data_IF_248766002762
#
_entry.id   IF_248766002762
#
_cell.length_a   1.000
_cell.length_b   1.000
_cell.length_c   1.000
_cell.angle_alpha   90.00
_cell.angle_beta   90.00
_cell.angle_gamma   90.00
#
_symmetry.space_group_name_H-M   'P 1'
#
loop_
_entity.id
_entity.type
_entity.pdbx_description
1 polymer ?
#
# COMPACT_ATOMS: atom_id res chain seq x y z
N UNK A 1 16.18 23.79 10.64
CA UNK A 1 16.07 23.43 9.47
C UNK A 1 17.01 25.00 9.40
N UNK A 2 15.89 26.08 9.81
CA UNK A 2 16.89 27.38 9.62
C UNK A 2 18.06 28.02 9.58
N UNK A 3 18.28 27.54 11.14
CA UNK A 3 19.78 27.64 11.65
C UNK A 3 20.68 26.91 10.50
N UNK A 4 20.62 25.82 10.49
CA UNK A 4 21.44 25.10 9.65
C UNK A 4 21.15 25.52 8.30
N UNK A 5 20.19 25.78 7.15
CA UNK A 5 20.24 26.97 6.03
C UNK A 5 21.44 27.74 6.14
N UNK A 6 21.36 28.92 7.62
CA UNK A 6 22.09 29.99 7.48
C UNK A 6 22.98 29.46 7.85
N UNK A 7 23.52 28.63 8.29
CA UNK A 7 25.18 28.30 8.82
C UNK A 7 25.78 27.75 7.50
N UNK A 8 24.59 27.09 6.39
CA UNK A 8 25.23 26.82 5.36
C UNK A 8 25.83 27.90 4.18
N UNK A 9 24.83 29.26 4.10
CA UNK A 9 24.62 29.75 3.50
C UNK A 9 25.98 31.11 3.91
N UNK A 10 26.14 31.29 5.35
CA UNK A 10 27.28 31.48 5.87
C UNK A 10 29.26 30.68 5.47
N UNK A 11 29.08 29.59 5.07
CA UNK A 11 30.02 28.58 4.89
C UNK A 11 30.31 28.46 3.29
N UNK A 12 29.18 28.83 2.71
CA UNK A 12 29.25 28.98 1.52
C UNK A 12 29.92 30.46 0.71
N UNK A 13 29.30 31.39 1.72
CA UNK A 13 29.64 32.85 1.56
C UNK A 13 30.98 32.83 1.54
N UNK A 14 31.63 32.39 2.93
CA UNK A 14 33.08 32.01 3.55
C UNK A 14 33.85 31.68 2.45
N UNK A 15 33.45 30.51 1.45
CA UNK A 15 34.25 29.63 0.96
C UNK A 15 34.64 30.46 -0.70
N UNK A 16 33.57 31.21 -0.69
CA UNK A 16 33.95 32.06 -1.95
C UNK A 16 34.04 33.35 -2.02
N UNK A 17 34.45 33.58 -0.93
CA UNK A 17 35.35 34.99 -0.49
C UNK A 17 36.55 35.22 -0.43
N UNK A 18 36.91 33.56 -0.03
CA UNK A 18 38.26 34.21 0.04
C UNK A 18 39.54 33.74 -1.17
N UNK A 19 40.09 34.03 -1.80
CA UNK A 19 40.82 33.91 -2.94
C UNK A 19 41.96 33.08 -2.20
N UNK A 20 41.59 31.61 -2.60
CA UNK A 20 42.47 30.61 -2.33
C UNK A 20 43.10 30.12 -3.78
N UNK A 21 44.21 29.86 -3.73
CA UNK A 21 45.58 29.57 -5.30
C UNK A 21 44.41 28.53 -5.84
N UNK A 22 43.64 28.63 -6.86
CA UNK A 22 42.89 27.62 -7.54
C UNK A 22 43.85 26.58 -8.72
N UNK A 23 44.96 25.90 -7.98
CA UNK A 23 45.21 24.70 -8.81
C UNK A 23 44.22 23.88 -9.04
N UNK A 24 43.24 23.99 -9.58
CA UNK A 24 42.62 23.37 -10.18
C UNK A 24 43.21 22.07 -11.65
N UNK A 25 43.12 20.64 -10.72
CA UNK A 25 43.80 19.38 -11.49
C UNK A 25 43.09 19.41 -12.86
N UNK A 26 44.33 19.16 -13.88
CA UNK A 26 43.71 19.19 -15.23
C UNK A 26 42.11 18.12 -15.09
N UNK A 27 41.58 18.96 -15.84
CA UNK A 27 40.44 17.73 -15.98
C UNK A 27 40.83 16.49 -16.80
N UNK A 28 40.40 15.49 -16.20
CA UNK A 28 40.77 14.10 -16.94
C UNK A 28 40.23 14.47 -18.00
N UNK A 29 41.03 13.75 -19.21
CA UNK A 29 40.70 14.19 -20.73
C UNK A 29 39.52 13.20 -20.77
N UNK A 30 38.49 12.86 -21.98
CA UNK A 30 37.48 12.09 -22.26
C UNK A 30 37.02 11.04 -21.76
N UNK A 31 38.25 10.33 -21.89
CA UNK A 31 38.48 8.94 -22.05
C UNK A 31 38.53 8.23 -20.41
N UNK A 32 38.45 9.22 -19.70
CA UNK A 32 38.66 8.98 -17.74
C UNK A 32 37.28 9.23 -17.35
N UNK A 33 36.08 9.83 -18.25
CA UNK A 33 34.76 10.28 -17.85
C UNK A 33 33.83 8.91 -17.99
N UNK A 34 34.02 8.41 -19.26
CA UNK A 34 33.35 7.50 -19.70
C UNK A 34 32.99 5.65 -18.50
N UNK A 35 34.57 5.65 -17.53
CA UNK A 35 34.21 4.30 -16.52
C UNK A 35 33.77 4.80 -15.30
N UNK A 36 34.00 6.31 -14.91
CA UNK A 36 32.86 6.86 -14.40
C UNK A 36 31.67 6.80 -14.36
N UNK A 37 31.06 7.47 -15.46
CA UNK A 37 29.85 7.11 -16.08
C UNK A 37 28.80 5.85 -15.86
N UNK A 38 30.02 4.99 -16.74
CA UNK A 38 29.36 3.59 -16.53
C UNK A 38 29.10 3.33 -15.07
N UNK A 39 29.96 3.44 -13.75
CA UNK A 39 30.14 3.05 -12.71
C UNK A 39 28.69 3.67 -12.09
N UNK A 40 28.24 5.25 -12.10
CA UNK A 40 27.23 5.71 -11.89
C UNK A 40 26.10 5.06 -12.38
N UNK A 41 25.96 4.94 -13.44
CA UNK A 41 24.83 4.39 -14.58
C UNK A 41 24.60 2.84 -13.74
N UNK A 42 25.64 2.16 -13.50
CA UNK A 42 25.76 0.85 -13.06
C UNK A 42 24.60 0.82 -11.27
N UNK A 43 25.48 2.15 -10.45
CA UNK A 43 24.84 2.08 -9.05
C UNK A 43 23.58 2.62 -9.43
N UNK A 44 23.20 3.49 -9.78
CA UNK A 44 21.43 3.93 -10.50
C UNK A 44 20.80 2.91 -11.10
N UNK A 45 21.38 1.87 -11.62
CA UNK A 45 20.44 0.79 -11.97
C UNK A 45 20.43 -0.16 -10.83
N UNK A 46 20.81 -0.48 -9.87
CA UNK A 46 21.13 -1.56 -9.17
C UNK A 46 20.39 -0.74 -7.65
N UNK A 47 20.39 0.52 -7.32
CA UNK A 47 19.32 1.52 -6.86
C UNK A 47 18.00 1.20 -7.15
N UNK A 48 17.76 1.56 -8.23
CA UNK A 48 16.41 1.44 -9.07
C UNK A 48 15.69 -0.20 -8.68
N UNK A 49 16.66 -0.88 -8.94
CA UNK A 49 16.22 -2.25 -9.05
C UNK A 49 15.78 -2.64 -7.54
N UNK A 50 16.42 -2.17 -6.19
CA UNK A 50 16.19 -1.88 -5.20
C UNK A 50 15.27 -1.17 -4.62
N UNK A 51 15.11 -0.31 -5.20
CA UNK A 51 13.67 1.05 -4.98
C UNK A 51 12.51 -0.02 -5.39
N UNK A 52 12.83 -0.77 -6.40
CA UNK A 52 11.32 -1.82 -7.20
C UNK A 52 11.56 -2.74 -6.06
N UNK A 53 11.90 -3.74 -5.49
CA UNK A 53 12.46 -4.60 -4.63
C UNK A 53 12.04 -4.12 -3.04
N UNK A 54 12.18 -3.07 -2.64
CA UNK A 54 11.74 -2.30 -1.46
C UNK A 54 10.33 -2.25 -1.79
N UNK A 55 9.33 -1.48 -2.42
CA UNK A 55 8.47 -1.15 -2.81
C UNK A 55 7.54 -2.42 -2.80
N UNK A 56 7.73 -3.37 -3.20
CA UNK A 56 6.97 -4.97 -3.46
C UNK A 56 6.52 -5.06 -2.19
N UNK A 57 7.69 -4.86 -1.37
CA UNK A 57 8.25 -5.60 0.17
C UNK A 57 6.83 -4.79 0.77
N UNK A 58 7.05 -3.28 0.82
CA UNK A 58 5.96 -2.57 1.58
C UNK A 58 4.71 -2.53 0.52
N UNK A 59 4.45 -3.23 -0.06
CA UNK A 59 2.98 -3.38 -0.93
C UNK A 59 2.31 -2.18 -1.34
N UNK A 60 3.56 -1.48 -2.54
CA UNK A 60 3.10 -0.44 -3.48
C UNK A 60 2.64 -1.11 -4.62
N UNK A 61 1.23 -0.37 -4.59
CA UNK A 61 0.67 -0.70 -5.80
C UNK A 61 0.93 -0.38 -7.57
N UNK A 62 2.32 0.31 -6.92
CA UNK A 62 3.11 0.87 -8.54
C UNK A 62 3.28 -0.69 -9.12
N UNK A 63 3.71 -1.66 -8.07
CA UNK A 63 4.47 -3.23 -9.08
C UNK A 63 3.34 -4.11 -9.19
N UNK A 64 2.06 -3.81 -8.77
CA UNK A 64 1.38 -5.02 -8.94
C UNK A 64 0.99 -4.88 -10.09
N UNK A 65 1.74 -6.03 -11.12
CA UNK A 65 1.67 -6.30 -12.51
C UNK A 65 0.14 -6.93 -12.89
N UNK A 66 0.22 -7.45 -14.07
CA UNK A 66 -1.12 -7.94 -14.74
C UNK A 66 -2.51 -8.87 -14.20
N UNK A 67 -3.10 -8.62 -13.96
CA UNK A 67 -4.22 -9.62 -12.73
C UNK A 67 -4.81 -10.78 -13.63
N UNK A 68 -4.38 -12.14 -13.01
CA UNK A 68 -4.83 -13.16 -13.66
C UNK A 68 -6.24 -13.33 -13.47
N UNK A 69 -7.58 -14.08 -14.28
CA UNK A 69 -8.82 -14.06 -13.32
C UNK A 69 -8.89 -15.92 -12.74
N UNK A 70 -9.04 -15.83 -11.73
CA UNK A 70 -9.42 -16.73 -10.94
C UNK A 70 -10.75 -17.41 -10.95
N UNK A 71 -10.89 -18.40 -11.24
CA UNK A 71 -12.49 -19.72 -11.05
C UNK A 71 -12.65 -19.72 -9.29
N UNK A 72 -12.01 -19.48 -8.46
CA UNK A 72 -11.74 -19.64 -7.24
C UNK A 72 -11.91 -18.80 -5.70
N UNK A 73 -12.06 -18.63 -4.81
CA UNK A 73 -11.64 -17.68 -3.75
C UNK A 73 -10.26 -18.00 -3.46
N UNK A 74 -9.66 -16.75 -2.74
CA UNK A 74 -8.26 -16.95 -2.44
C UNK A 74 -8.61 -18.52 -0.82
N UNK A 75 -7.14 -19.24 -1.34
CA UNK A 75 -7.15 -20.25 0.32
C UNK A 75 -7.19 -19.59 1.21
N UNK A 76 -7.74 -19.76 2.19
CA UNK A 76 -7.65 -19.50 3.85
C UNK A 76 -8.03 -18.20 4.10
N UNK A 77 -8.50 -17.55 3.13
CA UNK A 77 -9.51 -16.55 3.60
C UNK A 77 -11.11 -16.85 3.45
N UNK A 78 -11.32 -16.30 4.51
CA UNK A 78 -12.78 -16.30 4.78
C UNK A 78 -14.06 -15.26 3.87
N UNK A 79 -15.11 -15.28 3.57
CA UNK A 79 -15.98 -13.97 3.31
C UNK A 79 -16.30 -12.73 3.71
N UNK A 80 -15.82 -12.70 5.45
CA UNK A 80 -15.67 -11.28 5.90
C UNK A 80 -14.42 -10.79 5.79
N UNK A 81 -13.03 -11.55 5.83
CA UNK A 81 -11.73 -11.33 5.22
C UNK A 81 -11.76 -10.76 4.22
N UNK A 82 -12.26 -11.11 2.87
CA UNK A 82 -12.35 -11.11 1.30
C UNK A 82 -13.24 -9.60 1.10
N UNK A 83 -14.35 -9.15 1.91
CA UNK A 83 -15.21 -8.27 2.01
C UNK A 83 -14.29 -6.62 2.56
N UNK A 84 -13.88 -6.95 3.84
CA UNK A 84 -12.65 -6.10 4.47
C UNK A 84 -11.20 -5.84 3.82
N UNK A 85 -11.11 -6.89 3.01
CA UNK A 85 -9.73 -6.40 1.64
C UNK A 85 -10.09 -5.91 0.95
N UNK A 86 -11.34 -5.76 0.76
CA UNK A 86 -12.48 -5.07 -0.75
C UNK A 86 -12.43 -3.67 -0.60
N UNK A 87 -12.99 -3.15 0.58
CA UNK A 87 -14.07 -2.58 0.79
C UNK A 87 -13.95 -1.52 2.46
N UNK A 88 -12.84 -2.43 2.87
CA UNK A 88 -12.99 -1.96 4.23
C UNK A 88 -14.20 -2.34 5.70
N UNK A 89 -14.75 -2.11 5.17
CA UNK A 89 -15.91 -2.06 6.24
C UNK A 89 -16.85 -3.21 5.49
N UNK A 90 -17.48 -4.10 6.65
CA UNK A 90 -18.61 -4.65 6.57
C UNK A 90 -19.69 -4.32 6.64
N UNK A 91 -20.54 -4.47 5.33
CA UNK A 91 -22.13 -3.28 5.30
C UNK A 91 -23.22 -4.07 5.88
N UNK A 92 -24.44 -3.66 5.26
CA UNK A 92 -25.48 -4.99 5.42
C UNK A 92 -25.33 -5.79 4.03
N UNK A 93 -24.65 -5.64 3.23
CA UNK A 93 -25.10 -6.68 2.14
C UNK A 93 -23.60 -7.80 2.45
N UNK A 94 -22.60 -7.60 3.50
CA UNK A 94 -21.33 -8.28 3.81
C UNK A 94 -22.30 -9.20 4.93
N UNK A 95 -22.98 -8.93 5.77
CA UNK A 95 -23.98 -9.25 6.41
C UNK A 95 -24.98 -10.49 5.79
N UNK A 96 -25.77 -10.09 4.55
CA UNK A 96 -26.72 -10.41 4.10
C UNK A 96 -25.80 -12.12 2.98
N UNK A 97 -24.30 -11.37 2.45
CA UNK A 97 -23.51 -12.58 1.74
C UNK A 97 -23.21 -13.96 2.67
N UNK A 98 -22.60 -13.67 4.25
CA UNK A 98 -22.54 -14.25 5.04
C UNK A 98 -23.16 -15.18 5.22
N UNK A 99 -24.65 -14.61 5.63
CA UNK A 99 -25.94 -15.49 5.97
C UNK A 99 -25.78 -16.33 4.99
N UNK A 100 -26.06 -16.07 3.66
CA UNK A 100 -25.90 -17.01 2.35
C UNK A 100 -24.59 -17.88 2.64
N UNK A 101 -23.62 -17.60 2.73
CA UNK A 101 -23.04 -18.47 2.98
C UNK A 101 -23.08 -20.12 3.91
N UNK A 102 -23.21 -19.05 4.91
CA UNK A 102 -23.67 -20.53 5.88
C UNK A 102 -25.00 -21.15 5.66
N UNK A 103 -25.75 -20.71 4.57
CA UNK A 103 -27.17 -21.37 4.15
C UNK A 103 -26.38 -22.37 3.02
N UNK A 104 -25.64 -22.13 2.35
CA UNK A 104 -24.79 -22.57 1.13
C UNK A 104 -24.01 -24.00 1.83
N UNK A 105 -23.43 -23.51 2.84
CA UNK A 105 -22.68 -24.74 3.66
C UNK A 105 -23.75 -25.26 4.59
N UNK A 106 -25.22 -25.38 4.56
CA UNK A 106 -25.68 -25.80 5.10
C UNK A 106 -26.09 -25.52 6.97
N UNK A 107 -25.67 -24.88 7.63
CA UNK A 107 -25.35 -24.13 9.20
C UNK A 107 -26.31 -23.72 9.33
N UNK A 108 -27.46 -23.12 8.44
CA UNK A 108 -28.37 -22.32 8.80
C UNK A 108 -29.31 -22.06 8.05
N UNK A 109 -30.93 -22.16 7.71
CA UNK A 109 -32.09 -22.46 6.73
C UNK A 109 -32.82 -20.58 6.34
N UNK A 110 -32.63 -20.38 5.34
CA UNK A 110 -33.64 -19.18 5.62
C UNK A 110 -35.45 -19.41 5.25
N UNK A 111 -35.94 -19.26 6.52
CA UNK A 111 -37.54 -19.49 6.79
C UNK A 111 -37.97 -17.97 6.77
N UNK A 112 -38.98 -18.17 5.93
CA UNK A 112 -40.52 -17.31 5.79
C UNK A 112 -41.50 -17.21 6.36
N UNK A 113 -41.88 -16.28 7.97
CA UNK A 113 -43.07 -16.87 8.01
C UNK A 113 -43.94 -16.23 7.14
N UNK A 114 -44.87 -17.73 7.41
CA UNK A 114 -46.53 -17.60 6.90
C UNK A 114 -47.89 -17.60 7.46
N UNK A 115 -48.46 -16.14 8.35
CA UNK A 115 -48.98 -15.96 8.84
C UNK A 115 -49.80 -14.78 8.67
N UNK A 116 -51.59 -14.93 8.53
CA UNK A 116 -52.61 -14.14 8.40
C UNK A 116 -52.22 -12.58 8.08
N UNK A 117 -51.91 -12.20 9.38
CA UNK A 117 -51.62 -11.09 9.76
C UNK A 117 -50.73 -10.30 9.92
N UNK A 118 -49.22 -11.16 9.56
CA UNK A 118 -47.90 -10.85 9.41
C UNK A 118 -47.27 -11.23 8.44
N UNK A 119 -47.31 -10.24 6.89
CA UNK A 119 -46.58 -10.88 5.32
C UNK A 119 -45.12 -10.80 5.73
N UNK A 120 -44.69 -11.86 5.46
CA UNK A 120 -43.30 -12.02 4.72
C UNK A 120 -41.72 -11.92 5.79
N UNK A 121 -42.13 -11.97 6.89
CA UNK A 121 -41.24 -11.62 8.00
C UNK A 121 -40.43 -12.56 7.98
N UNK A 122 -38.67 -12.83 7.32
CA UNK A 122 -37.80 -13.59 7.24
C UNK A 122 -37.22 -13.97 8.99
N UNK A 123 -36.81 -15.08 8.82
CA UNK A 123 -36.19 -15.37 9.94
C UNK A 123 -34.72 -16.18 9.51
N UNK A 124 -33.91 -16.59 10.52
CA UNK A 124 -32.80 -17.84 10.29
C UNK A 124 -33.04 -18.89 11.56
N UNK A 125 -33.20 -20.06 10.63
CA UNK A 125 -33.45 -21.46 11.68
C UNK A 125 -31.94 -22.00 11.79
N UNK A 126 -31.25 -21.85 12.77
CA UNK A 126 -30.23 -23.42 13.03
C UNK A 126 -30.21 -24.04 12.81
N UNK A 127 -29.43 -24.98 12.30
CA UNK A 127 -29.09 -26.60 11.85
C UNK A 127 -28.18 -27.32 12.93
N UNK A 128 -28.71 -28.60 13.14
CA UNK A 128 -27.92 -29.61 13.92
C UNK A 128 -26.17 -29.54 13.72
N UNK A 129 -25.99 -29.09 12.01
CA UNK A 129 -24.89 -29.15 11.79
C UNK A 129 -23.32 -28.59 12.86
N UNK A 130 -22.32 -29.81 13.25
CA UNK A 130 -21.53 -29.29 13.75
C UNK A 130 -20.66 -27.85 13.56
N UNK A 131 -20.02 -27.20 14.21
CA UNK A 131 -19.49 -25.75 13.83
C UNK A 131 -17.75 -25.93 13.64
N UNK A 132 -17.38 -27.31 13.50
CA UNK A 132 -15.84 -27.37 13.76
C UNK A 132 -15.07 -27.35 12.61
N UNK A 133 -16.10 -27.67 11.24
CA UNK A 133 -15.33 -27.16 10.23
C UNK A 133 -15.39 -25.46 9.48
N UNK A 134 -16.00 -25.18 10.47
CA UNK A 134 -16.31 -23.01 10.32
C UNK A 134 -14.82 -22.96 10.38
N UNK A 135 -14.73 -21.56 9.63
CA UNK A 135 -13.48 -20.36 9.66
C UNK A 135 -14.31 -20.05 10.98
N UNK A 136 -12.68 -19.38 11.68
CA UNK A 136 -13.23 -18.81 12.98
C UNK A 136 -13.77 -17.62 12.97
N UNK A 137 -13.86 -16.73 11.97
CA UNK A 137 -14.80 -15.95 11.13
C UNK A 137 -15.98 -15.87 11.33
N UNK A 138 -16.56 -17.30 10.33
CA UNK A 138 -17.76 -17.92 10.45
C UNK A 138 -18.22 -18.37 11.60
N UNK A 139 -17.37 -19.43 12.36
CA UNK A 139 -18.13 -19.95 13.57
C UNK A 139 -18.70 -18.20 14.65
N UNK A 140 -17.99 -17.41 14.51
CA UNK A 140 -17.57 -16.01 15.56
C UNK A 140 -19.00 -15.44 15.00
N UNK A 141 -19.37 -15.18 13.84
CA UNK A 141 -20.66 -15.39 13.17
C UNK A 141 -21.85 -15.51 13.51
N UNK A 142 -21.55 -16.79 13.02
CA UNK A 142 -23.03 -18.41 13.42
C UNK A 142 -23.02 -18.19 15.45
N UNK A 143 -22.07 -17.87 16.01
CA UNK A 143 -22.54 -18.14 17.35
C UNK A 143 -22.54 -17.06 18.16
N UNK A 144 -21.88 -15.92 17.95
CA UNK A 144 -21.73 -14.82 18.35
C UNK A 144 -22.76 -13.26 18.11
N UNK A 145 -23.17 -13.19 16.78
CA UNK A 145 -23.59 -12.61 16.09
C UNK A 145 -25.13 -13.14 15.29
N UNK A 146 -25.00 -14.21 15.10
CA UNK A 146 -26.85 -14.50 14.57
C UNK A 146 -27.56 -15.31 16.18
N UNK A 147 -27.12 -16.61 16.38
CA UNK A 147 -27.50 -17.51 17.07
C UNK A 147 -26.83 -17.15 18.84
N UNK A 148 -26.54 -16.21 19.39
CA UNK A 148 -26.23 -15.71 21.01
C UNK A 148 -26.99 -16.49 21.79
N UNK A 149 -27.93 -16.60 21.64
CA UNK A 149 -29.38 -16.53 22.88
C UNK A 149 -30.04 -18.04 22.38
N UNK A 150 -30.48 -18.11 21.25
CA UNK A 150 -31.58 -18.64 20.54
C UNK A 150 -31.33 -19.41 18.97
N UNK A 151 -31.71 -20.38 18.92
CA UNK A 151 -31.86 -21.20 17.62
C UNK A 151 -32.17 -20.61 16.32
N UNK A 152 -32.77 -19.44 16.53
CA UNK A 152 -33.78 -18.80 16.15
C UNK A 152 -33.29 -17.67 15.81
N UNK A 153 -33.32 -16.90 14.69
CA UNK A 153 -32.34 -15.51 14.47
C UNK A 153 -33.34 -14.63 13.74
N UNK A 154 -34.25 -13.34 14.31
CA UNK A 154 -34.63 -12.68 13.72
C UNK A 154 -34.79 -11.15 13.35
N UNK A 155 -34.37 -11.24 11.32
CA UNK A 155 -33.89 -9.58 11.79
C UNK A 155 -34.33 -8.36 12.81
N UNK A 156 -33.38 -7.60 12.86
CA UNK A 156 -33.58 -6.55 13.90
C UNK A 156 -34.35 -5.38 13.39
N UNK A 157 -35.15 -4.84 14.10
CA UNK A 157 -35.92 -3.87 13.74
C UNK A 157 -35.67 -2.30 14.06
N UNK A 158 -34.49 -2.40 14.76
CA UNK A 158 -33.56 -1.36 15.10
C UNK A 158 -32.05 -1.73 14.08
N UNK A 159 -32.12 -1.31 13.44
CA UNK A 159 -30.83 -1.72 12.29
C UNK A 159 -29.70 -1.13 12.23
N UNK A 160 -29.79 0.10 13.55
CA UNK A 160 -28.68 1.13 13.82
C UNK A 160 -27.80 0.18 15.00
N UNK A 161 -28.28 -0.11 15.93
CA UNK A 161 -28.21 -0.80 17.09
C UNK A 161 -27.80 -2.31 17.06
N UNK A 162 -27.68 -2.94 15.95
CA UNK A 162 -27.46 -3.93 16.09
C UNK A 162 -26.30 -3.72 14.73
N UNK A 163 -26.21 -3.15 13.91
CA UNK A 163 -24.76 -2.62 13.23
C UNK A 163 -23.70 -2.21 13.56
N UNK A 164 -23.89 -2.06 14.98
CA UNK A 164 -22.99 -1.34 15.83
C UNK A 164 -21.90 -2.66 16.40
N UNK A 165 -22.67 -3.70 16.53
CA UNK A 165 -22.27 -5.04 16.82
C UNK A 165 -21.36 -5.31 15.91
N UNK A 166 -21.52 -5.65 14.81
CA UNK A 166 -21.12 -5.48 13.55
C UNK A 166 -19.62 -4.57 13.50
N UNK A 167 -19.63 -3.56 13.85
CA UNK A 167 -18.53 -2.92 14.00
C UNK A 167 -17.49 -3.28 14.93
N UNK A 168 -18.01 -4.25 15.83
CA UNK A 168 -16.81 -4.80 17.07
C UNK A 168 -16.34 -5.97 16.14
N UNK A 169 -17.25 -6.66 15.22
CA UNK A 169 -16.68 -8.29 14.84
C UNK A 169 -15.77 -7.28 13.47
N UNK A 170 -15.71 -6.55 12.97
CA UNK A 170 -14.99 -5.92 12.03
C UNK A 170 -13.37 -5.68 12.46
N UNK A 171 -13.87 -5.03 13.38
CA UNK A 171 -12.37 -4.74 14.19
C UNK A 171 -11.43 -6.20 14.63
N UNK A 172 -12.10 -7.10 14.70
CA UNK A 172 -11.43 -8.26 14.89
C UNK A 172 -11.10 -9.63 13.71
N UNK A 173 -11.99 -8.43 12.34
CA UNK A 173 -11.58 -9.25 11.24
C UNK A 173 -10.29 -8.62 11.04
N UNK A 174 -10.43 -7.28 11.18
CA UNK A 174 -9.26 -6.38 10.96
C UNK A 174 -7.94 -6.96 11.47
N UNK A 175 -7.98 -7.25 12.70
CA UNK A 175 -6.53 -7.72 13.77
C UNK A 175 -6.33 -8.72 13.27
N UNK A 176 -7.54 -9.85 12.92
CA UNK A 176 -6.44 -10.99 12.29
C UNK A 176 -5.89 -11.23 11.37
N UNK A 177 -6.33 -10.08 9.85
CA UNK A 177 -6.03 -9.81 8.78
C UNK A 177 -4.18 -9.34 9.20
N UNK A 178 -4.27 -8.65 10.22
CA UNK A 178 -2.70 -8.13 10.69
C UNK A 178 -1.83 -8.84 10.60
N UNK A 179 -2.98 -9.82 11.97
CA UNK A 179 -1.82 -11.14 12.29
C UNK A 179 -1.53 -12.00 11.51
N UNK A 180 -2.28 -12.59 10.11
CA UNK A 180 -1.86 -12.82 9.27
C UNK A 180 -0.76 -12.13 8.61
N UNK A 181 -0.44 -11.34 8.60
CA UNK A 181 0.52 -10.06 8.38
C UNK A 181 -0.64 -10.00 6.90
N UNK A 182 -1.20 -9.95 6.47
CA UNK A 182 -2.01 -8.94 5.03
C UNK A 182 -2.07 -7.82 5.16
N UNK A 183 -1.59 -7.41 6.53
CA UNK A 183 -2.17 -5.62 6.46
C UNK A 183 -1.49 -5.24 7.43
N UNK A 184 -0.22 -4.03 6.93
CA UNK A 184 0.14 -3.07 7.95
C UNK A 184 -0.61 -3.01 9.49
N UNK A 185 0.03 -3.06 10.22
CA UNK A 185 -0.42 -2.72 12.06
C UNK A 185 -0.51 -0.94 11.59
N UNK A 186 0.29 -0.22 11.02
CA UNK A 186 0.32 0.85 10.76
C UNK A 186 0.71 1.98 9.41
N UNK A 187 -0.20 1.83 8.26
CA UNK A 187 0.01 2.79 7.32
C UNK A 187 1.23 3.12 7.46
N UNK A 188 1.33 4.44 8.30
CA UNK A 188 2.26 5.65 8.54
C UNK A 188 3.78 5.21 9.04
N UNK A 189 3.54 4.71 9.86
CA UNK A 189 5.09 3.65 10.14
C UNK A 189 5.36 3.24 8.82
N UNK A 190 4.68 2.13 8.27
CA UNK A 190 5.25 1.13 6.65
C UNK A 190 5.32 2.30 5.91
N UNK A 191 5.43 3.61 5.33
CA UNK A 191 5.33 4.21 4.64
C UNK A 191 6.87 5.49 5.10
N UNK A 192 6.62 5.11 6.40
CA UNK A 192 7.86 5.78 6.94
C UNK A 192 9.16 5.12 7.07
N UNK A 193 9.02 3.62 7.53
CA UNK A 193 10.15 2.92 7.08
C UNK A 193 10.73 3.08 5.82
N UNK A 194 9.77 2.65 5.07
CA UNK A 194 9.77 2.30 3.46
C UNK A 194 10.96 3.51 3.05
N UNK A 195 10.83 4.77 3.21
CA UNK A 195 10.98 6.37 2.55
C UNK A 195 12.75 6.47 3.35
N UNK A 196 12.98 5.63 4.80
CA UNK A 196 14.04 5.75 5.50
C UNK A 196 14.84 4.76 4.90
N UNK A 197 14.50 3.88 4.82
CA UNK A 197 15.36 2.10 3.94
C UNK A 197 16.19 2.81 2.51
N UNK A 198 14.96 3.54 1.68
CA UNK A 198 15.38 4.28 0.24
C UNK A 198 16.40 4.97 0.56
N UNK A 199 15.93 6.06 1.70
CA UNK A 199 17.21 7.12 1.63
C UNK A 199 18.38 6.71 1.92
N UNK A 200 18.56 5.76 2.96
CA UNK A 200 19.46 5.10 3.57
C UNK A 200 20.58 4.41 2.32
N UNK A 201 19.75 3.56 1.38
CA UNK A 201 20.61 3.03 0.48
C UNK A 201 20.80 3.82 -0.81
N UNK A 202 20.82 5.54 -0.41
CA UNK A 202 21.58 6.38 -1.33
C UNK A 202 23.42 6.63 -0.61
N UNK A 203 23.52 6.51 0.47
CA UNK A 203 24.75 6.55 1.09
C UNK A 203 26.07 5.57 0.06
N UNK A 204 25.71 4.90 -0.78
CA UNK A 204 27.07 4.64 -1.30
C UNK A 204 27.11 5.22 -2.56
N UNK A 205 25.88 6.19 -3.24
CA UNK A 205 26.55 7.15 -4.31
C UNK A 205 26.94 8.07 -3.87
N UNK A 206 26.63 8.32 -2.40
CA UNK A 206 27.17 9.63 -1.85
C UNK A 206 28.68 9.39 -1.26
N UNK A 207 29.23 7.98 -0.65
CA UNK A 207 30.91 7.70 -0.83
C UNK A 207 30.84 7.74 -2.28
N UNK A 208 30.67 7.30 -3.51
CA UNK A 208 31.21 6.94 -4.85
C UNK A 208 31.03 8.55 -5.30
N UNK A 209 30.30 9.57 -4.96
CA UNK A 209 30.39 10.86 -5.61
C UNK A 209 31.31 11.42 -4.67
N UNK A 210 31.88 11.13 -3.39
CA UNK A 210 33.25 11.86 -3.00
C UNK A 210 34.36 11.44 -2.98
N UNK A 211 34.34 10.28 -3.56
CA UNK A 211 35.84 9.05 -4.15
C UNK A 211 35.69 10.01 -5.12
N UNK A 212 34.94 10.05 -6.28
CA UNK A 212 35.43 10.77 -7.53
C UNK A 212 35.25 12.15 -7.22
N UNK A 213 35.48 12.96 -6.49
CA UNK A 213 34.88 14.26 -6.67
C UNK A 213 36.81 14.51 -6.21
N UNK A 214 36.92 13.77 -5.21
CA UNK A 214 38.40 13.54 -4.06
C UNK A 214 39.58 12.95 -5.06
N UNK A 215 39.02 12.48 -6.38
CA UNK A 215 40.47 11.59 -6.89
C UNK A 215 40.30 12.92 -8.21
N UNK A 216 39.27 13.61 -8.52
CA UNK A 216 39.38 14.51 -10.01
C UNK A 216 39.02 16.19 -9.85
N UNK A 217 38.67 16.49 -8.70
CA UNK A 217 38.37 17.98 -8.33
C UNK A 217 39.04 17.94 -7.03
N UNK A 218 39.36 19.50 -6.69
CA UNK A 218 39.79 20.24 -5.46
C UNK A 218 39.28 19.50 -4.16
N UNK A 219 39.73 19.11 -3.12
CA UNK A 219 39.30 18.97 -1.78
C UNK A 219 38.03 19.95 -1.59
N UNK A 220 37.95 20.96 -1.76
CA UNK A 220 36.93 22.10 -1.42
C UNK A 220 35.62 21.60 -2.11
N UNK A 221 35.94 21.56 -3.40
CA UNK A 221 34.43 21.00 -4.09
C UNK A 221 33.84 19.24 -3.43
N UNK A 222 35.05 19.00 -3.37
CA UNK A 222 34.40 17.37 -2.64
C UNK A 222 33.94 17.68 -1.02
N UNK A 223 34.18 18.79 -0.45
CA UNK A 223 33.92 19.24 1.16
C UNK A 223 32.25 20.10 1.07
N UNK A 224 32.19 20.77 -0.02
CA UNK A 224 31.34 21.61 -0.13
C UNK A 224 30.14 20.66 -0.73
N UNK A 225 30.17 19.81 -2.05
CA UNK A 225 29.40 18.61 -2.55
C UNK A 225 28.87 17.71 -1.51
N UNK A 226 30.23 17.33 -0.63
CA UNK A 226 29.69 16.12 0.14
C UNK A 226 29.07 16.91 1.50
N UNK A 227 28.73 18.03 1.90
CA UNK A 227 28.04 18.81 3.13
C UNK A 227 27.12 18.82 2.31
N UNK A 228 26.57 19.39 0.93
CA UNK A 228 25.18 19.59 0.33
C UNK A 228 24.19 18.20 0.40
N UNK A 229 25.13 17.01 -0.22
CA UNK A 229 24.61 15.76 -0.25
C UNK A 229 24.10 15.08 1.37
N UNK A 230 24.61 15.82 1.99
CA UNK A 230 24.59 14.86 3.52
C UNK A 230 23.44 15.83 4.11
N UNK A 231 22.82 17.03 4.16
CA UNK A 231 22.18 18.07 4.42
C UNK A 231 20.78 17.38 3.29
N UNK A 232 20.95 17.01 2.35
CA UNK A 232 20.30 16.23 1.32
C UNK A 232 19.91 15.04 2.03
N UNK A 233 20.26 14.20 2.35
CA UNK A 233 19.92 12.61 2.78
C UNK A 233 19.96 13.04 4.04
N UNK A 234 19.59 13.80 5.16
CA UNK A 234 19.67 14.45 6.37
C UNK A 234 17.71 14.85 5.93
N UNK A 235 17.72 15.85 5.02
CA UNK A 235 16.25 16.12 4.86
C UNK A 235 15.32 15.22 4.25
N UNK A 236 15.48 13.97 3.47
CA UNK A 236 15.07 12.65 3.20
C UNK A 236 14.69 12.17 4.41
N UNK A 237 15.20 11.66 5.05
CA UNK A 237 15.59 10.88 5.99
C UNK A 237 14.44 11.82 7.28
N UNK A 238 14.53 12.66 7.11
CA UNK A 238 13.81 13.75 8.35
C UNK A 238 12.34 13.87 7.70
N UNK A 239 11.84 14.52 6.97
CA UNK A 239 11.09 14.09 6.07
C UNK A 239 10.34 12.82 6.47
N UNK A 240 11.03 11.71 6.31
CA UNK A 240 10.62 10.15 6.48
C UNK A 240 10.03 10.18 7.75
N UNK A 241 10.34 11.27 9.23
CA UNK A 241 10.50 10.98 10.02
C UNK A 241 9.40 12.02 10.96
N UNK A 242 9.31 12.52 9.93
CA UNK A 242 7.75 14.31 10.30
C UNK A 242 6.36 13.33 10.15
N UNK A 243 5.61 14.28 11.32
CA UNK A 243 4.13 13.77 10.91
C UNK A 243 3.45 14.63 9.37
N UNK A 244 4.32 15.97 9.13
CA UNK A 244 3.66 16.70 8.10
C UNK A 244 4.70 16.65 7.56
N UNK A 245 4.82 15.98 5.93
CA UNK A 245 5.61 15.65 5.06
C UNK A 245 5.75 16.46 3.61
N UNK A 246 7.03 17.42 3.91
CA UNK A 246 6.93 18.73 2.95
C UNK A 246 8.08 18.56 1.86
N UNK A 247 7.82 17.72 0.77
CA UNK A 247 8.86 17.30 -0.44
C UNK A 247 9.08 18.60 -1.02
N UNK A 248 8.26 19.67 -1.58
CA UNK A 248 9.01 20.73 -2.14
C UNK A 248 9.77 21.86 -1.90
N UNK A 249 9.59 21.86 0.01
CA UNK A 249 10.91 22.27 0.69
C UNK A 249 12.37 22.34 0.31
N UNK A 250 12.20 20.90 0.63
CA UNK A 250 13.51 19.77 0.42
C UNK A 250 13.92 19.63 -1.11
N UNK A 251 12.96 20.04 -2.16
CA UNK A 251 13.26 20.02 -3.81
C UNK A 251 14.07 21.63 -3.63
N UNK A 252 13.49 22.96 -3.27
CA UNK A 252 13.82 24.16 -3.00
C UNK A 252 15.23 24.35 -2.52
N UNK A 253 15.11 23.77 -1.58
CA UNK A 253 16.59 23.92 -0.68
C UNK A 253 17.75 23.10 -1.63
N UNK A 254 17.19 21.81 -2.06
CA UNK A 254 18.32 20.93 -3.05
C UNK A 254 18.89 22.01 -4.03
N UNK A 255 18.00 22.69 -4.46
CA UNK A 255 18.55 23.21 -6.10
C UNK A 255 18.97 24.59 -5.91
N UNK A 256 18.40 25.06 -4.98
CA UNK A 256 19.15 26.20 -4.28
C UNK A 256 20.62 26.91 -4.26
N UNK A 257 21.19 25.31 -3.19
CA UNK A 257 22.25 25.24 -3.11
C UNK A 257 22.81 24.41 -4.32
N UNK A 258 22.53 23.75 -5.50
CA UNK A 258 22.82 23.06 -6.46
C UNK A 258 23.40 24.51 -7.71
N UNK A 259 22.62 25.63 -7.38
CA UNK A 259 22.61 26.49 -8.79
C UNK A 259 24.38 27.38 -9.12
N UNK A 260 24.75 27.32 -7.67
CA UNK A 260 25.99 28.32 -7.55
C UNK A 260 27.02 27.44 -7.82
N UNK A 261 26.79 26.01 -8.10
CA UNK A 261 28.19 25.20 -8.42
C UNK A 261 28.61 25.34 -9.83
N UNK A 262 28.37 25.01 -10.84
CA UNK A 262 28.90 25.24 -11.95
C UNK A 262 29.45 26.98 -12.25
N UNK A 263 28.92 27.88 -11.75
CA UNK A 263 29.68 29.08 -11.43
C UNK A 263 31.16 29.10 -10.84
N UNK A 264 31.02 28.28 -9.96
CA UNK A 264 32.61 28.05 -9.01
C UNK A 264 33.73 27.21 -10.03
N UNK A 265 32.76 26.18 -10.46
CA UNK A 265 34.39 25.53 -10.99
C UNK A 265 34.23 25.60 -12.44
N UNK A 266 33.49 26.62 -12.93
CA UNK A 266 33.63 26.91 -14.40
C UNK A 266 34.14 25.80 -15.53
N UNK A 267 33.96 24.62 -14.98
CA UNK A 267 33.94 23.58 -15.90
C UNK A 267 32.40 22.80 -15.76
N UNK A 268 31.64 23.44 -17.17
CA UNK A 268 30.54 22.47 -17.65
C UNK A 268 30.78 21.06 -17.79
N UNK A 269 31.66 20.18 -17.89
CA UNK A 269 31.69 18.77 -17.77
C UNK A 269 31.76 17.85 -16.77
N UNK A 270 31.60 18.75 -15.52
CA UNK A 270 31.42 18.20 -14.13
C UNK A 270 29.99 17.95 -14.13
N UNK A 271 28.95 18.49 -14.88
CA UNK A 271 27.73 17.87 -14.66
C UNK A 271 26.94 16.81 -15.38
N UNK A 272 27.70 16.21 -16.14
CA UNK A 272 28.07 15.16 -16.35
C UNK A 272 28.53 13.79 -15.63
N UNK A 273 29.48 14.29 -14.51
CA UNK A 273 29.62 13.34 -13.40
C UNK A 273 29.31 14.11 -12.25
N UNK A 274 28.37 14.64 -11.93
CA UNK A 274 27.63 15.29 -10.65
C UNK A 274 26.14 14.53 -10.76
N UNK A 275 25.89 13.80 -9.42
CA UNK A 275 24.46 13.39 -10.10
C UNK A 275 23.17 14.33 -9.22
N UNK A 276 23.73 15.49 -9.86
CA UNK A 276 22.98 16.88 -9.26
C UNK A 276 21.17 16.38 -9.86
N UNK A 277 21.07 16.01 -11.11
CA UNK A 277 20.11 15.68 -11.80
C UNK A 277 19.23 14.46 -11.36
N UNK A 278 20.05 13.27 -11.59
CA UNK A 278 19.78 12.42 -10.70
C UNK A 278 18.93 12.15 -9.30
N UNK A 279 19.23 12.86 -7.99
CA UNK A 279 19.12 13.06 -7.40
C UNK A 279 17.60 13.45 -6.96
N UNK A 280 17.12 14.25 -7.62
CA UNK A 280 15.53 14.69 -7.41
C UNK A 280 15.17 13.89 -8.21
N UNK A 281 15.43 13.33 -9.23
CA UNK A 281 14.32 11.65 -10.13
C UNK A 281 14.39 10.81 -8.91
N UNK A 282 15.33 10.49 -8.08
CA UNK A 282 15.40 9.70 -7.62
C UNK A 282 13.91 9.79 -6.46
N UNK A 283 14.33 11.07 -5.74
CA UNK A 283 13.54 11.25 -4.45
C UNK A 283 12.13 11.54 -5.50
N UNK A 284 12.00 11.74 -6.44
CA UNK A 284 10.03 11.84 -7.28
C UNK A 284 9.49 10.30 -7.55
N UNK A 285 11.18 9.39 -7.80
CA UNK A 285 10.54 7.67 -7.57
C UNK A 285 10.11 7.36 -6.48
N UNK A 286 11.36 7.67 -5.32
CA UNK A 286 10.86 7.19 -3.71
C UNK A 286 9.43 7.71 -3.48
N UNK A 287 8.96 9.34 -3.83
CA UNK A 287 7.79 9.69 -3.69
C UNK A 287 6.21 9.10 -4.36
N UNK A 288 6.40 8.81 -5.39
CA UNK A 288 5.79 7.88 -6.29
C UNK A 288 5.96 6.76 -5.79
N UNK A 289 6.52 5.75 -5.53
CA UNK A 289 6.47 4.68 -5.20
C UNK A 289 5.55 4.59 -3.40
N UNK A 290 5.91 5.44 -2.42
CA UNK A 290 5.79 5.34 -1.06
C UNK A 290 4.11 6.35 -1.31
N UNK A 291 3.56 7.12 -2.52
CA UNK A 291 2.20 7.37 -2.47
C UNK A 291 1.42 6.13 -2.72
N UNK A 292 1.95 5.31 -3.72
CA UNK A 292 1.31 3.82 -3.61
C UNK A 292 1.12 2.82 -2.98
N UNK A 293 1.85 3.13 -1.99
CA UNK A 293 2.06 1.92 -0.69
C UNK A 293 0.28 2.21 -0.28
N UNK A 294 -0.11 0.87 0.19
CA UNK A 294 -1.76 0.81 0.86
C UNK A 294 -1.09 0.08 1.79
N UNK A 295 -2.45 -0.10 2.81
CA UNK A 295 -2.37 -0.48 3.91
C UNK A 295 -2.01 -2.14 4.00
N UNK A 296 -1.88 -2.96 2.54
CA UNK A 296 -1.75 -4.26 2.60
C UNK A 296 0.06 -4.29 2.74
N UNK A 297 0.32 -5.62 3.01
CA UNK A 297 1.67 -5.97 2.85
C UNK A 297 2.07 -6.74 1.73
N UNK A 298 3.33 -7.20 1.01
CA UNK A 298 3.23 -7.91 -0.05
C UNK A 298 2.20 -8.84 -0.18
N UNK A 299 2.35 -9.84 1.22
CA UNK A 299 1.32 -11.06 1.01
C UNK A 299 0.06 -10.56 1.17
N UNK A 300 -0.46 -9.61 1.78
CA UNK A 300 -1.76 -8.97 1.37
C UNK A 300 -1.96 -8.64 -0.28
N UNK A 301 -0.81 -7.48 -0.55
CA UNK A 301 -1.27 -7.55 -1.90
C UNK A 301 -1.44 -8.41 -3.15
N UNK A 302 -1.17 -9.27 -2.55
CA UNK A 302 -0.76 -10.83 -3.62
C UNK A 302 -2.38 -11.25 -3.10
N UNK A 303 -2.88 -11.68 -2.01
CA UNK A 303 -4.31 -11.83 -1.85
C UNK A 303 -5.25 -11.17 -2.50
N UNK A 304 -5.30 -9.99 -2.77
CA UNK A 304 -5.88 -8.71 -2.76
C UNK A 304 -5.91 -8.82 -4.33
N UNK A 305 -5.19 -9.01 -4.90
CA UNK A 305 -4.77 -9.53 -6.70
C UNK A 305 -5.44 -10.81 -6.57
N UNK A 306 -5.41 -11.71 -6.20
CA UNK A 306 -6.09 -12.83 -6.21
C UNK A 306 -7.92 -12.68 -6.01
N UNK A 307 -8.19 -11.43 -5.60
CA UNK A 307 -9.54 -11.46 -5.01
C UNK A 307 -10.24 -10.95 -6.17
N UNK A 308 -9.54 -9.62 -6.91
CA UNK A 308 -9.93 -8.84 -8.04
C UNK A 308 -10.02 -9.99 -9.39
N UNK A 309 -9.07 -11.13 -9.32
CA UNK A 309 -8.95 -12.33 -10.34
C UNK A 309 -10.44 -12.99 -10.17
N UNK A 310 -10.52 -13.24 -8.70
CA UNK A 310 -11.63 -13.87 -9.25
C UNK A 310 -13.01 -13.02 -9.41
N UNK A 311 -13.09 -11.89 -8.50
CA UNK A 311 -14.24 -10.81 -8.87
C UNK A 311 -14.45 -10.87 -10.35
N UNK A 312 -13.46 -10.67 -11.03
CA UNK A 312 -13.49 -10.62 -12.37
C UNK A 312 -14.56 -12.35 -13.44
N UNK A 313 -13.97 -13.30 -12.52
CA UNK A 313 -14.64 -14.28 -13.23
C UNK A 313 -16.02 -14.11 -12.64
N UNK A 314 -16.34 -13.84 -11.25
CA UNK A 314 -17.64 -13.93 -10.83
C UNK A 314 -18.55 -12.81 -11.94
N UNK A 315 -17.87 -11.58 -11.97
CA UNK A 315 -18.49 -10.44 -12.80
C UNK A 315 -18.81 -11.21 -14.35
N UNK A 316 -18.12 -11.70 -15.06
CA UNK A 316 -18.27 -12.16 -16.22
C UNK A 316 -19.04 -13.42 -16.56
N UNK A 317 -19.01 -14.64 -15.49
CA UNK A 317 -19.24 -16.23 -15.81
C UNK A 317 -20.31 -16.58 -14.71
N UNK A 318 -20.56 -15.69 -13.39
CA UNK A 318 -21.75 -16.18 -12.80
C UNK A 318 -22.45 -15.71 -12.36
N UNK A 319 -22.46 -14.25 -12.66
CA UNK A 319 -23.52 -13.34 -12.51
C UNK A 319 -24.95 -13.21 -13.25
N UNK A 320 -24.19 -13.38 -14.71
CA UNK A 320 -25.69 -14.18 -15.93
C UNK A 320 -25.86 -15.14 -15.38
N UNK A 321 -25.51 -16.27 -15.07
CA UNK A 321 -26.09 -17.73 -14.71
C UNK A 321 -26.81 -17.35 -12.98
N UNK A 322 -25.94 -16.82 -12.32
CA UNK A 322 -26.90 -16.59 -11.01
C UNK A 322 -28.11 -15.88 -11.65
N UNK A 323 -28.48 -14.78 -12.37
CA UNK A 323 -29.40 -14.26 -12.01
C UNK A 323 -30.29 -14.93 -13.16
N UNK A 324 -30.43 -15.70 -13.89
CA UNK A 324 -31.13 -16.22 -14.63
C UNK A 324 -31.96 -17.51 -13.62
N UNK A 325 -31.12 -18.09 -12.83
CA UNK A 325 -31.07 -18.87 -11.79
C UNK A 325 -32.34 -18.56 -10.64
N UNK A 326 -32.06 -17.21 -10.22
CA UNK A 326 -32.90 -16.37 -9.48
C UNK A 326 -34.25 -16.12 -9.85
N UNK A 327 -34.56 -15.97 -11.79
CA UNK A 327 -35.58 -16.00 -12.15
C UNK A 327 -36.48 -17.03 -12.17
N UNK A 328 -35.72 -18.62 -12.24
CA UNK A 328 -36.35 -20.20 -12.24
C UNK A 328 -36.43 -20.34 -10.29
N UNK A 329 -35.60 -19.99 -9.48
CA UNK A 329 -35.79 -20.63 -7.75
C UNK A 329 -34.95 -19.04 -7.43
N UNK A 330 -35.69 -18.12 -6.81
CA UNK A 330 -35.60 -17.23 -6.26
C UNK A 330 -35.18 -17.77 -4.61
N UNK A 331 -34.92 -18.54 -4.39
CA UNK A 331 -34.47 -19.65 -3.21
C UNK A 331 -32.90 -19.93 -3.07
N UNK A 332 -32.73 -19.68 -4.27
CA UNK A 332 -31.23 -20.50 -4.84
C UNK A 332 -30.28 -19.80 -3.77
N UNK A 333 -29.25 -20.64 -3.18
CA UNK A 333 -28.53 -20.09 -2.20
C UNK A 333 -26.96 -21.00 -3.08
N UNK A 334 -26.01 -19.96 -3.10
CA UNK A 334 -24.67 -20.65 -3.50
C UNK A 334 -23.72 -19.37 -3.23
N UNK A 335 -22.12 -20.51 -2.49
CA UNK A 335 -21.16 -19.24 -2.89
C UNK A 335 -20.88 -18.66 -4.02
N UNK A 336 -20.98 -18.71 -4.92
CA UNK A 336 -21.13 -18.05 -6.19
C UNK A 336 -22.16 -16.64 -5.50
N UNK A 337 -23.01 -17.17 -5.41
CA UNK A 337 -24.05 -15.76 -5.05
C UNK A 337 -23.49 -15.09 -4.11
N UNK A 338 -23.25 -15.35 -2.76
CA UNK A 338 -22.38 -14.98 -1.33
C UNK A 338 -21.29 -13.63 -1.96
N UNK A 339 -20.33 -14.50 -3.06
CA UNK A 339 -19.11 -13.55 -3.63
C UNK A 339 -19.73 -12.71 -4.16
N UNK A 340 -20.70 -12.82 -4.83
CA UNK A 340 -21.55 -11.83 -6.00
C UNK A 340 -21.83 -10.33 -5.14
N UNK A 341 -22.48 -10.59 -3.96
CA UNK A 341 -23.21 -9.82 -2.97
C UNK A 341 -22.00 -9.41 -2.23
N UNK A 342 -20.94 -9.64 -2.12
CA UNK A 342 -19.81 -8.93 -1.25
C UNK A 342 -19.11 -7.99 -2.19
N UNK A 343 -19.04 -8.60 -3.50
CA UNK A 343 -18.36 -8.05 -4.61
C UNK A 343 -19.25 -6.52 -5.42
N UNK A 344 -20.68 -6.61 -4.72
CA UNK A 344 -21.43 -5.70 -5.60
C UNK A 344 -21.77 -5.62 -6.50
N UNK A 345 -21.43 -7.08 -7.32
CA UNK A 345 -22.18 -7.07 -8.42
C UNK A 345 -23.76 -7.45 -8.94
N UNK A 346 -24.04 -8.10 -7.91
CA UNK A 346 -25.85 -7.89 -7.61
C UNK A 346 -26.55 -7.68 -6.86
N UNK A 347 -27.36 -7.25 -6.51
CA UNK A 347 -28.77 -7.06 -5.85
C UNK A 347 -29.67 -8.03 -5.59
N UNK A 348 -30.13 -8.67 -4.58
CA UNK A 348 -30.77 -9.32 -3.62
C UNK A 348 -31.68 -8.99 -2.96
N UNK A 349 -33.21 -9.46 -2.96
CA UNK A 349 -34.10 -8.72 -1.76
C UNK A 349 -34.08 -9.30 -1.02
N UNK A 350 -33.01 -10.20 -0.56
CA UNK A 350 -32.26 -10.82 0.65
C UNK A 350 -32.12 -9.39 1.91
N UNK A 351 -31.04 -8.76 0.76
CA UNK A 351 -30.44 -7.42 1.07
C UNK A 351 -31.61 -6.62 2.23
N UNK A 352 -32.17 -6.44 1.39
CA UNK A 352 -33.44 -5.09 2.31
C UNK A 352 -34.25 -5.97 3.09
N UNK A 353 -34.44 -7.40 3.06
CA UNK A 353 -35.24 -8.45 3.90
C UNK A 353 -34.64 -8.39 5.22
N UNK A 354 -33.08 -8.91 4.97
CA UNK A 354 -31.86 -8.68 6.11
C UNK A 354 -31.98 -7.43 6.91
#
# INVERSE_FOLDING_TARGET
MHYLIFGMFLFIAYLTWHDFDTTVKPFPGPESLLPLILGQSVLLAGYIFYLFYLAKRFGSLSVMGSIVVRYTPPKDISLFQAGYLIDESNDTRDFAAAVIELADLGYLEIKTMKKEYVKDRLYLQKTSKQTTELTPDQRYFMEKILFSKDDLFYPPTDKAHFYQKFTKFDREVRDRLKLKGLLHFDIKEARRAFTRKAGMALFPFLIFYLLVTAIYFDSRLMILTGVLMLVFLIGVIGNASSEERNFSQMYAVYYFLMIPLPSIVQNWEIIYVTPMFIMPLITTLIQYHDSKITKFTEKGLKVYKELIGYREFILRTEVPRIARLMEERPHHVSKSLAYALLFKLLQHPLQNKL
#
